data_IF_544982956104
#
_entry.id   IF_544982956104
#
_cell.length_a   1.000
_cell.length_b   1.000
_cell.length_c   1.000
_cell.angle_alpha   90.00
_cell.angle_beta   90.00
_cell.angle_gamma   90.00
#
_symmetry.space_group_name_H-M   'P 1'
#
loop_
_entity.id
_entity.type
_entity.pdbx_description
1 polymer ?
#
# COMPACT_ATOMS: atom_id res chain seq x y z
N UNK A 1 26.29 -12.55 12.45
CA UNK A 1 25.24 -11.78 11.29
C UNK A 1 24.21 -12.38 11.10
N UNK A 2 23.03 -12.03 11.38
CA UNK A 2 21.50 -12.68 11.49
C UNK A 2 20.93 -12.47 9.90
N UNK A 3 20.35 -12.88 9.23
CA UNK A 3 19.64 -12.89 7.72
C UNK A 3 18.71 -11.62 8.02
N UNK A 4 18.95 -10.91 6.95
CA UNK A 4 17.72 -9.55 7.39
C UNK A 4 16.37 -9.99 6.27
N UNK A 5 15.31 -10.76 6.17
CA UNK A 5 14.20 -10.48 7.84
C UNK A 5 15.05 -12.07 8.18
N UNK A 6 14.64 -11.75 9.63
CA UNK A 6 14.73 -13.07 10.61
C UNK A 6 13.54 -13.65 10.44
N UNK A 7 13.23 -14.55 10.94
CA UNK A 7 12.23 -15.27 11.60
C UNK A 7 12.42 -15.98 12.81
N UNK A 8 11.62 -15.61 13.69
CA UNK A 8 11.70 -16.07 15.28
C UNK A 8 10.91 -17.49 15.92
N UNK A 9 10.46 -18.38 15.44
CA UNK A 9 10.08 -19.41 15.58
C UNK A 9 10.55 -20.39 16.98
N UNK A 10 11.57 -20.22 17.95
CA UNK A 10 12.48 -21.51 18.69
C UNK A 10 12.40 -20.66 19.81
N UNK A 11 12.33 -19.75 20.30
CA UNK A 11 12.74 -19.08 21.53
C UNK A 11 12.26 -17.83 21.52
N UNK A 12 11.93 -16.77 23.27
CA UNK A 12 11.66 -15.40 23.23
C UNK A 12 13.30 -15.05 23.03
N UNK A 13 14.08 -15.37 23.75
CA UNK A 13 15.63 -14.93 24.01
C UNK A 13 16.33 -14.38 22.65
N UNK A 14 16.39 -15.03 21.71
CA UNK A 14 17.11 -14.30 20.48
C UNK A 14 16.01 -13.57 20.08
N UNK A 15 14.96 -14.03 20.20
CA UNK A 15 14.08 -12.12 19.95
C UNK A 15 13.86 -11.06 20.02
N UNK A 16 13.84 -10.81 21.64
CA UNK A 16 14.29 -9.99 23.16
C UNK A 16 15.66 -9.26 22.17
N UNK A 17 16.89 -10.11 22.49
CA UNK A 17 17.77 -9.64 21.82
C UNK A 17 18.00 -8.65 20.99
N UNK A 18 17.40 -9.56 19.59
CA UNK A 18 17.15 -8.48 18.32
C UNK A 18 16.51 -7.19 18.39
N UNK A 19 15.16 -7.13 19.50
CA UNK A 19 14.80 -6.15 19.57
C UNK A 19 15.08 -4.68 20.54
N UNK A 20 16.64 -5.07 21.30
CA UNK A 20 17.43 -4.72 21.70
C UNK A 20 18.17 -3.72 20.82
N UNK A 21 18.68 -4.12 20.30
CA UNK A 21 20.23 -4.19 19.27
C UNK A 21 18.74 -3.75 18.11
N UNK A 22 18.01 -3.61 17.67
CA UNK A 22 17.41 -2.76 16.60
C UNK A 22 16.22 -1.83 16.81
N UNK A 23 16.17 -1.39 18.06
CA UNK A 23 15.03 -0.06 18.42
C UNK A 23 14.45 0.28 17.24
N UNK A 24 14.60 0.90 16.20
CA UNK A 24 14.06 1.53 14.81
C UNK A 24 13.29 0.17 13.75
N UNK A 25 13.51 -1.15 14.31
CA UNK A 25 13.18 -2.02 13.44
C UNK A 25 11.76 -2.59 13.33
N UNK A 26 11.57 -3.49 12.47
CA UNK A 26 9.88 -3.69 12.33
C UNK A 26 9.92 -4.90 13.19
N UNK A 27 8.77 -5.59 13.10
CA UNK A 27 7.99 -7.37 13.50
C UNK A 27 6.64 -7.27 13.09
N UNK A 28 6.30 -8.25 11.75
CA UNK A 28 5.65 -8.62 11.85
C UNK A 28 5.11 -9.48 12.79
N UNK A 29 4.23 -10.02 13.59
CA UNK A 29 3.47 -11.12 14.45
C UNK A 29 2.35 -11.08 13.54
N UNK A 30 2.84 -12.95 13.96
CA UNK A 30 1.85 -13.75 12.66
C UNK A 30 1.27 -15.02 13.62
N UNK A 31 0.62 -15.92 13.17
CA UNK A 31 0.52 -17.61 13.48
C UNK A 31 1.31 -17.91 12.90
N UNK A 32 2.09 -19.41 13.11
CA UNK A 32 2.72 -20.54 12.40
C UNK A 32 2.09 -20.94 11.13
N UNK A 33 0.99 -21.25 10.84
CA UNK A 33 0.04 -22.03 10.18
C UNK A 33 0.12 -21.13 8.68
N UNK A 34 0.53 -21.31 7.57
CA UNK A 34 1.09 -20.75 6.43
C UNK A 34 -0.04 -20.43 5.53
N UNK A 35 -1.08 -21.15 6.48
CA UNK A 35 -2.35 -20.58 5.32
C UNK A 35 -3.09 -19.62 5.87
N UNK A 36 -3.03 -19.43 7.48
CA UNK A 36 -3.53 -17.88 7.68
C UNK A 36 -2.36 -16.59 7.32
N UNK A 37 -3.22 -15.77 6.60
CA UNK A 37 -3.06 -14.65 6.30
C UNK A 37 -2.53 -13.58 6.78
N UNK A 38 -3.71 -13.54 8.14
CA UNK A 38 -4.15 -12.42 9.09
C UNK A 38 -2.32 -12.20 9.78
N UNK A 39 -1.92 -11.20 9.99
CA UNK A 39 -0.78 -10.93 10.97
C UNK A 39 -0.56 -9.10 11.47
N UNK A 40 -0.03 -8.95 12.29
CA UNK A 40 0.10 -7.43 13.09
C UNK A 40 1.45 -7.07 12.85
N UNK A 41 1.62 -5.79 12.14
CA UNK A 41 2.71 -5.11 12.47
C UNK A 41 2.91 -4.06 13.43
N UNK A 42 4.32 -4.05 13.85
CA UNK A 42 4.50 -3.34 15.08
C UNK A 42 6.17 -2.91 14.68
N UNK A 43 6.04 -1.98 15.19
CA UNK A 43 7.65 -1.49 15.48
C UNK A 43 8.40 -2.26 17.34
N UNK A 44 9.72 -1.98 16.98
CA UNK A 44 10.57 -3.14 17.55
C UNK A 44 10.62 -2.31 19.24
N UNK A 45 10.10 -0.76 19.10
CA UNK A 45 10.00 -0.46 20.70
C UNK A 45 8.81 -0.22 21.02
N UNK A 46 7.45 -1.18 20.43
CA UNK A 46 6.33 -1.17 20.92
C UNK A 46 6.27 -2.32 21.93
N UNK A 47 4.78 -1.47 22.87
CA UNK A 47 4.68 -2.46 24.63
C UNK A 47 4.11 -3.53 24.10
N UNK A 48 3.03 -3.82 22.97
CA UNK A 48 2.60 -5.29 23.04
C UNK A 48 3.26 -6.14 22.43
N UNK A 49 4.48 -6.07 22.33
CA UNK A 49 5.58 -7.31 21.75
C UNK A 49 7.10 -7.36 22.11
N UNK A 50 7.08 -6.55 23.46
CA UNK A 50 7.91 -6.47 24.31
C UNK A 50 7.84 -6.97 25.88
N UNK A 51 6.49 -6.40 26.31
CA UNK A 51 6.19 -6.58 27.69
C UNK A 51 5.06 -7.57 27.83
N UNK A 52 5.57 -8.79 28.55
CA UNK A 52 4.70 -9.85 28.81
C UNK A 52 3.68 -9.40 29.69
N UNK A 53 2.57 -9.62 29.80
CA UNK A 53 1.35 -9.19 30.54
C UNK A 53 1.30 -10.08 31.47
N UNK A 54 0.58 -10.12 32.61
CA UNK A 54 0.46 -10.42 33.78
C UNK A 54 0.68 -12.01 34.24
N UNK A 55 -0.18 -12.58 32.57
CA UNK A 55 -0.37 -14.01 32.44
C UNK A 55 0.58 -14.66 31.66
N UNK A 56 1.76 -14.11 31.27
CA UNK A 56 2.21 -14.46 30.21
C UNK A 56 3.44 -15.19 30.70
N UNK A 57 3.86 -16.08 30.05
CA UNK A 57 5.02 -16.88 30.49
C UNK A 57 5.99 -17.25 29.44
N UNK A 58 7.35 -17.77 30.01
CA UNK A 58 8.07 -17.71 28.41
C UNK A 58 7.62 -18.84 27.84
N UNK A 59 8.36 -18.28 26.47
CA UNK A 59 7.55 -18.45 25.40
C UNK A 59 6.33 -17.75 24.64
N UNK A 60 5.73 -17.04 25.57
CA UNK A 60 4.49 -16.41 24.93
C UNK A 60 4.57 -15.65 23.49
N UNK A 61 5.89 -15.43 23.69
CA UNK A 61 5.76 -14.70 21.79
C UNK A 61 6.42 -15.58 20.92
N UNK A 62 7.08 -16.53 20.64
CA UNK A 62 7.25 -16.99 19.18
C UNK A 62 7.21 -18.55 19.84
N UNK A 63 7.04 -18.88 20.93
CA UNK A 63 6.22 -20.63 20.88
C UNK A 63 4.97 -20.37 21.11
N UNK A 64 4.43 -21.98 20.92
CA UNK A 64 3.33 -22.31 20.49
C UNK A 64 2.11 -21.71 19.26
N UNK A 65 1.56 -21.62 18.78
CA UNK A 65 1.29 -20.66 17.76
C UNK A 65 1.48 -19.62 17.27
N UNK A 66 2.58 -19.21 17.70
CA UNK A 66 2.56 -17.85 17.36
C UNK A 66 4.40 -18.09 16.10
N UNK A 67 4.92 -16.82 15.68
CA UNK A 67 6.05 -16.69 14.93
C UNK A 67 5.94 -15.54 14.94
N UNK A 68 7.40 -14.45 15.04
CA UNK A 68 7.69 -13.41 14.57
C UNK A 68 8.72 -13.34 13.19
N UNK A 69 8.18 -12.59 12.28
CA UNK A 69 9.52 -12.22 11.60
C UNK A 69 9.79 -10.63 12.07
N UNK A 70 11.19 -10.31 11.73
CA UNK A 70 11.78 -8.59 12.55
C UNK A 70 12.70 -8.89 10.99
N UNK A 71 12.57 -7.56 10.72
CA UNK A 71 13.83 -6.92 9.60
C UNK A 71 13.68 -5.19 9.97
N UNK A 72 14.50 -5.07 9.71
CA UNK A 72 15.61 -3.08 9.68
C UNK A 72 14.62 -3.01 8.21
N UNK A 73 14.55 -3.66 7.21
CA UNK A 73 13.57 -2.96 6.13
C UNK A 73 12.16 -3.21 6.16
N UNK A 74 11.01 -2.30 6.15
CA UNK A 74 10.02 -3.15 6.19
C UNK A 74 9.40 -3.92 5.09
N UNK A 75 9.94 -3.03 3.72
CA UNK A 75 9.41 -3.39 2.43
C UNK A 75 9.98 -5.08 2.08
N UNK A 76 11.56 -5.25 2.69
CA UNK A 76 11.98 -6.90 2.34
C UNK A 76 10.92 -7.78 3.77
N UNK A 77 10.76 -7.29 4.79
CA UNK A 77 9.89 -7.80 5.76
C UNK A 77 9.26 -8.35 5.27
N UNK A 78 8.26 -7.61 4.92
CA UNK A 78 6.78 -7.59 4.63
C UNK A 78 6.69 -8.70 2.90
N UNK A 79 7.64 -8.54 2.15
CA UNK A 79 7.64 -9.21 0.70
C UNK A 79 8.54 -10.84 1.60
N UNK A 80 9.42 -10.76 2.03
CA UNK A 80 9.79 -12.57 2.82
C UNK A 80 8.29 -12.94 3.62
N UNK A 81 7.65 -12.19 4.55
CA UNK A 81 6.63 -12.96 5.30
C UNK A 81 5.32 -13.27 4.35
N UNK A 82 4.80 -12.57 3.09
CA UNK A 82 4.37 -12.49 1.72
C UNK A 82 4.21 -14.11 1.61
N UNK A 83 5.51 -14.07 1.20
CA UNK A 83 5.84 -15.40 0.44
C UNK A 83 6.06 -16.90 1.12
N UNK A 84 6.44 -16.72 2.39
CA UNK A 84 6.19 -18.06 3.54
C UNK A 84 4.62 -18.17 3.76
N UNK A 85 3.68 -17.16 3.51
CA UNK A 85 2.49 -17.72 3.34
C UNK A 85 1.75 -18.57 2.07
N UNK A 86 0.23 -18.81 2.50
CA UNK A 86 -0.51 -20.04 1.34
C UNK A 86 -1.62 -19.16 1.56
N UNK A 87 -1.72 -18.46 1.68
CA UNK A 87 -3.43 -17.92 2.63
C UNK A 87 -3.56 -17.00 0.65
N UNK A 88 -4.87 -17.14 0.32
CA UNK A 88 -5.06 -16.09 -1.05
C UNK A 88 -5.32 -14.84 -0.78
N UNK A 89 -5.65 -14.33 0.60
CA UNK A 89 -5.38 -13.13 0.74
C UNK A 89 -4.56 -12.80 2.83
N UNK A 90 -3.33 -12.47 2.06
CA UNK A 90 -2.36 -11.75 3.77
C UNK A 90 -3.28 -10.07 3.86
N UNK A 91 -3.42 -10.55 5.11
CA UNK A 91 -3.78 -9.15 5.95
C UNK A 91 -2.95 -8.59 7.11
N UNK A 92 -1.83 -7.73 7.03
CA UNK A 92 -1.35 -7.21 7.89
C UNK A 92 -1.86 -6.18 8.71
N UNK A 93 -2.35 -6.16 9.42
CA UNK A 93 -2.42 -5.05 10.26
C UNK A 93 -1.59 -4.16 10.60
N UNK A 94 -1.93 -2.45 11.04
CA UNK A 94 -1.11 -1.86 11.69
C UNK A 94 -1.68 -2.24 13.32
N UNK A 95 -0.44 -1.96 14.01
CA UNK A 95 -0.94 -1.30 15.48
C UNK A 95 -1.03 -0.16 15.95
N UNK A 96 -2.52 0.45 16.24
CA UNK A 96 -3.04 1.40 16.65
C UNK A 96 -1.81 2.31 17.88
N UNK A 97 -1.17 1.23 18.35
CA UNK A 97 -0.51 1.66 19.57
C UNK A 97 1.30 2.60 19.09
N UNK A 98 2.12 1.73 18.42
CA UNK A 98 3.05 2.05 17.27
C UNK A 98 3.28 2.73 16.06
N UNK A 99 1.88 2.87 15.61
CA UNK A 99 2.01 3.55 14.21
C UNK A 99 2.72 2.75 12.95
N UNK A 100 3.16 1.49 13.16
CA UNK A 100 4.23 0.89 12.40
C UNK A 100 4.23 1.17 10.96
N UNK A 101 2.57 1.40 10.56
CA UNK A 101 2.83 1.67 9.25
C UNK A 101 1.24 2.50 9.47
N UNK A 102 1.12 3.41 8.31
CA UNK A 102 -0.51 4.20 8.84
C UNK A 102 -1.35 3.71 8.25
N UNK A 103 -1.29 2.49 7.85
CA UNK A 103 -2.89 1.50 7.51
C UNK A 103 -2.03 0.21 7.10
N UNK A 104 -3.34 -0.98 7.46
CA UNK A 104 -2.94 -1.88 7.36
C UNK A 104 -3.12 -1.78 5.97
N UNK A 105 -1.80 -3.47 5.83
CA UNK A 105 -1.62 -4.03 4.27
C UNK A 105 -2.12 -4.95 4.04
N UNK A 106 -2.26 -5.03 2.59
CA UNK A 106 -3.26 -6.44 1.79
C UNK A 106 -2.23 -7.40 0.71
N UNK A 107 -2.41 -7.64 1.12
CA UNK A 107 -1.60 -9.19 -0.42
C UNK A 107 -2.77 -10.00 -1.19
N UNK A 108 -3.06 -10.10 -2.08
CA UNK A 108 -3.77 -10.73 -2.73
C UNK A 108 -2.99 -11.52 -3.79
N UNK A 109 -3.49 -12.61 -3.82
CA UNK A 109 -2.70 -13.88 -4.61
C UNK A 109 -3.57 -13.91 -5.78
N UNK A 110 -2.73 -13.72 -6.78
CA UNK A 110 -3.82 -13.88 -8.20
C UNK A 110 -4.27 -15.32 -8.40
N UNK A 111 -6.13 -15.61 -8.59
CA UNK A 111 -6.51 -16.76 -8.95
C UNK A 111 -5.57 -17.80 -9.92
N UNK A 112 -4.07 -17.51 -10.32
CA UNK A 112 -3.45 -18.40 -11.25
C UNK A 112 -2.34 -19.03 -10.51
N UNK A 113 -1.93 -19.28 -9.09
CA UNK A 113 -1.57 -19.72 -8.06
C UNK A 113 -1.77 -20.24 -6.82
N UNK A 114 -3.07 -20.39 -7.27
CA UNK A 114 -4.44 -21.01 -5.91
C UNK A 114 -5.23 -21.49 -7.20
N UNK A 115 -5.51 -23.26 -7.32
CA UNK A 115 -6.23 -23.57 -8.66
C UNK A 115 -7.78 -23.09 -8.77
N UNK A 116 -7.58 -22.67 -9.99
CA UNK A 116 -8.67 -21.94 -10.50
C UNK A 116 -9.98 -21.37 -10.38
N UNK A 117 -10.37 -20.37 -10.38
CA UNK A 117 -11.62 -20.19 -10.89
C UNK A 117 -12.56 -18.14 -10.86
N UNK A 118 -13.01 -17.45 -11.24
CA UNK A 118 -12.55 -16.14 -11.95
C UNK A 118 -13.08 -15.03 -11.24
N UNK A 119 -11.95 -13.57 -12.18
CA UNK A 119 -12.73 -12.43 -11.61
C UNK A 119 -13.49 -11.56 -10.62
N UNK A 120 -12.16 -11.17 -9.78
CA UNK A 120 -12.33 -9.70 -9.83
C UNK A 120 -10.70 -8.76 -9.88
N UNK A 121 -10.14 -8.08 -10.91
CA UNK A 121 -8.92 -7.77 -9.98
C UNK A 121 -8.78 -6.51 -8.93
N UNK A 122 -8.45 -6.98 -7.69
CA UNK A 122 -7.40 -5.86 -7.12
C UNK A 122 -6.46 -5.80 -7.20
N UNK A 123 -5.68 -4.37 -7.21
CA UNK A 123 -4.72 -3.80 -7.50
C UNK A 123 -3.73 -3.46 -6.66
N UNK A 124 -2.58 -4.19 -5.62
CA UNK A 124 -1.93 -3.76 -4.41
C UNK A 124 -1.37 -1.56 -5.13
N UNK A 125 -1.78 -0.44 -4.64
CA UNK A 125 -0.85 0.24 -4.68
C UNK A 125 -0.07 0.44 -3.75
N UNK A 126 1.11 0.89 -4.42
CA UNK A 126 2.40 1.57 -3.47
C UNK A 126 1.71 3.20 -3.36
N UNK A 127 1.48 3.17 -1.98
CA UNK A 127 1.23 4.91 -2.11
C UNK A 127 2.16 5.95 -1.69
N UNK A 128 1.79 6.64 -2.56
CA UNK A 128 2.81 7.86 -2.77
C UNK A 128 2.55 8.61 -1.44
N UNK A 129 3.28 8.87 -0.40
CA UNK A 129 3.37 9.82 0.95
C UNK A 129 2.94 11.28 0.33
N UNK A 130 3.11 11.62 -0.82
CA UNK A 130 2.88 13.48 -1.59
C UNK A 130 1.83 12.97 -2.04
N UNK A 131 1.35 12.37 -2.70
CA UNK A 131 -0.35 12.17 -2.87
C UNK A 131 -1.02 12.58 -1.75
N UNK A 132 -1.33 12.56 -0.83
CA UNK A 132 -2.39 12.12 0.72
C UNK A 132 -1.19 13.22 1.76
N UNK A 133 -0.39 14.03 1.41
CA UNK A 133 -0.30 15.57 2.03
C UNK A 133 -1.33 16.67 1.74
N UNK A 134 -1.88 16.80 2.94
CA UNK A 134 -3.11 17.77 3.16
C UNK A 134 -2.83 19.58 2.52
N UNK A 135 -1.42 19.48 2.60
CA UNK A 135 -0.92 20.94 2.52
C UNK A 135 -0.38 21.01 0.78
N UNK A 136 0.13 19.99 0.60
CA UNK A 136 0.36 19.51 -0.88
C UNK A 136 -0.87 19.37 -1.90
N UNK A 137 -1.84 18.96 -1.17
CA UNK A 137 -2.85 19.01 -2.27
C UNK A 137 -3.56 20.23 -2.13
N UNK A 138 -3.99 20.97 -0.76
CA UNK A 138 -4.46 22.23 -1.13
C UNK A 138 -3.44 23.16 -2.05
N UNK A 139 -2.28 22.76 -2.07
CA UNK A 139 -1.82 23.58 -3.35
C UNK A 139 -1.68 23.70 -4.66
N UNK A 140 -1.58 22.29 -4.66
CA UNK A 140 -2.01 21.61 -5.77
C UNK A 140 -3.71 22.09 -6.48
N UNK A 141 -4.38 21.87 -5.89
CA UNK A 141 -5.79 22.17 -5.98
C UNK A 141 -6.15 23.76 -6.09
N UNK A 142 -5.09 24.54 -5.33
CA UNK A 142 -5.31 26.17 -5.60
C UNK A 142 -4.00 26.24 -6.97
N UNK A 143 -3.66 25.68 -7.26
CA UNK A 143 -2.88 25.44 -8.79
C UNK A 143 -3.70 25.09 -10.13
N UNK A 144 -4.33 24.17 -9.91
CA UNK A 144 -4.66 23.41 -11.07
C UNK A 144 -6.56 23.17 -11.18
N UNK A 145 -6.67 23.70 -9.62
CA UNK A 145 -8.42 23.47 -9.25
C UNK A 145 -8.94 21.54 -9.43
N UNK A 146 -10.15 21.82 -9.41
CA UNK A 146 -10.56 20.42 -9.38
C UNK A 146 -11.27 19.49 -10.88
N UNK A 147 -10.95 20.07 -11.91
CA UNK A 147 -11.02 19.07 -13.02
C UNK A 147 -9.81 18.16 -13.31
N UNK A 148 -10.57 17.28 -13.42
CA UNK A 148 -9.18 15.77 -13.78
C UNK A 148 -8.45 16.48 -15.14
N UNK A 149 -7.08 16.11 -14.71
CA UNK A 149 -6.43 16.49 -15.56
C UNK A 149 -6.22 15.45 -16.95
N UNK A 150 -6.67 14.16 -17.13
CA UNK A 150 -6.20 13.29 -17.65
C UNK A 150 -7.52 13.66 -18.45
N UNK A 151 -8.94 13.47 -18.11
CA UNK A 151 -10.34 13.33 -18.76
C UNK A 151 -10.73 14.78 -18.92
N UNK A 152 -10.81 15.62 -18.33
CA UNK A 152 -11.56 16.97 -18.17
C UNK A 152 -12.38 16.59 -17.41
N UNK A 153 -12.97 16.04 -16.64
CA UNK A 153 -14.45 15.49 -16.05
C UNK A 153 -14.02 16.95 -14.72
N UNK A 154 -15.52 16.89 -14.54
CA UNK A 154 -15.73 17.82 -13.20
C UNK A 154 -16.50 17.41 -12.47
N UNK A 155 -15.91 16.38 -11.45
CA UNK A 155 -17.00 15.79 -10.70
C UNK A 155 -17.92 16.38 -9.82
N UNK A 156 -17.68 17.54 -9.35
CA UNK A 156 -19.22 18.31 -8.58
C UNK A 156 -20.50 18.78 -9.77
N UNK A 157 -19.46 19.51 -11.06
CA UNK A 157 -20.98 19.54 -12.07
C UNK A 157 -21.05 17.74 -11.85
N UNK A 158 -20.80 17.01 -12.30
CA UNK A 158 -21.64 15.52 -12.60
C UNK A 158 -22.21 14.67 -12.20
N UNK A 159 -21.65 15.13 -10.36
CA UNK A 159 -22.49 14.51 -9.45
C UNK A 159 -23.33 15.21 -8.13
N UNK A 160 -22.97 16.50 -8.35
CA UNK A 160 -23.22 17.42 -7.20
C UNK A 160 -22.68 17.61 -6.21
N UNK A 161 -22.94 18.33 -4.94
CA UNK A 161 -22.08 18.47 -3.38
C UNK A 161 -22.02 16.90 -3.17
N UNK A 162 -22.42 15.62 -3.38
CA UNK A 162 -21.87 14.32 -2.64
C UNK A 162 -20.37 14.22 -3.34
N UNK A 163 -19.68 15.39 -4.20
CA UNK A 163 -18.72 15.27 -4.95
C UNK A 163 -17.81 15.85 -4.68
N UNK A 164 -17.93 16.55 -3.86
CA UNK A 164 -17.18 18.12 -3.16
C UNK A 164 -15.99 17.00 -2.81
N UNK A 165 -15.08 17.96 -2.70
CA UNK A 165 -13.37 17.14 -2.36
C UNK A 165 -13.15 15.87 -2.96
N UNK A 166 -14.14 14.86 -3.87
CA UNK A 166 -13.69 13.57 -4.20
C UNK A 166 -12.99 13.58 -5.15
N UNK A 167 -11.83 14.99 -5.85
CA UNK A 167 -11.18 14.72 -6.69
C UNK A 167 -9.76 13.83 -5.59
N UNK A 168 -8.65 13.21 -6.88
CA UNK A 168 -7.52 12.98 -5.83
C UNK A 168 -6.24 13.18 -6.56
N UNK A 169 -5.48 13.59 -5.37
CA UNK A 169 -3.62 13.83 -6.23
C UNK A 169 -2.83 12.71 -7.01
N UNK A 170 -2.14 13.20 -7.85
CA UNK A 170 -1.09 11.82 -8.12
C UNK A 170 0.06 12.73 -8.55
N UNK A 171 1.07 12.21 -7.98
CA UNK A 171 2.10 12.74 -8.27
C UNK A 171 2.73 12.12 -9.83
N UNK A 172 3.42 13.26 -10.65
CA UNK A 172 3.76 12.33 -12.09
C UNK A 172 5.16 12.09 -12.24
N UNK A 173 5.29 10.88 -12.78
CA UNK A 173 6.40 10.55 -12.30
C UNK A 173 7.89 11.02 -13.43
N UNK A 174 7.52 12.06 -14.38
CA UNK A 174 8.42 12.64 -14.94
C UNK A 174 9.71 13.59 -14.88
N UNK A 175 10.19 13.23 -13.01
CA UNK A 175 11.05 14.23 -13.21
C UNK A 175 12.56 13.79 -12.46
N UNK A 176 13.22 14.37 -12.92
CA UNK A 176 14.71 13.75 -12.45
C UNK A 176 14.69 13.88 -10.82
N UNK A 177 14.92 12.54 -10.23
CA UNK A 177 14.92 12.09 -8.29
C UNK A 177 15.44 12.74 -7.50
N UNK A 178 16.49 13.72 -8.34
CA UNK A 178 17.69 14.97 -7.75
C UNK A 178 16.69 16.11 -7.65
N UNK A 179 16.01 16.72 -7.90
CA UNK A 179 14.92 17.85 -8.55
C UNK A 179 14.30 18.20 -6.74
N UNK A 180 14.48 18.98 -6.11
CA UNK A 180 13.26 19.64 -4.88
C UNK A 180 12.10 19.66 -5.19
N UNK A 181 11.17 18.66 -4.84
CA UNK A 181 9.67 18.76 -4.63
C UNK A 181 9.00 19.76 -4.31
N UNK A 182 7.88 20.23 -6.12
CA UNK A 182 7.22 21.28 -5.34
C UNK A 182 6.10 21.00 -5.67
N UNK A 183 4.82 20.64 -5.19
CA UNK A 183 3.46 20.38 -5.23
C UNK A 183 2.55 20.76 -6.31
N UNK A 184 3.22 22.18 -6.53
CA UNK A 184 2.30 22.54 -7.67
C UNK A 184 2.50 22.19 -9.29
N UNK A 185 3.88 21.67 -9.00
CA UNK A 185 4.48 21.41 -10.04
C UNK A 185 4.70 19.57 -10.52
N UNK A 186 4.52 19.06 -9.41
CA UNK A 186 4.78 17.08 -9.53
C UNK A 186 3.25 16.71 -9.01
N UNK A 187 2.18 17.53 -8.77
CA UNK A 187 0.93 16.72 -8.79
C UNK A 187 0.00 17.21 -9.35
N UNK A 188 -1.07 17.07 -9.63
CA UNK A 188 -2.10 16.82 -10.37
C UNK A 188 -3.18 16.76 -10.23
N UNK A 189 -4.28 16.99 -10.25
CA UNK A 189 -5.77 16.45 -9.82
C UNK A 189 -6.28 15.65 -11.06
N UNK A 190 -6.70 14.54 -10.54
CA UNK A 190 -7.61 13.30 -11.27
C UNK A 190 -8.59 12.63 -10.84
N UNK A 191 -9.48 12.21 -11.68
CA UNK A 191 -10.50 11.65 -10.88
C UNK A 191 -10.06 10.13 -10.61
N UNK A 192 -11.33 9.52 -9.67
CA UNK A 192 -10.66 8.40 -9.27
C UNK A 192 -10.31 7.37 -10.51
N UNK A 193 -11.48 6.86 -10.97
CA UNK A 193 -10.99 6.41 -12.32
C UNK A 193 -9.70 6.49 -13.32
N UNK A 194 -9.54 7.59 -13.50
CA UNK A 194 -8.23 8.21 -14.12
C UNK A 194 -6.91 7.49 -12.90
N UNK A 195 -6.54 7.82 -11.82
CA UNK A 195 -6.06 7.63 -10.52
C UNK A 195 -5.88 6.04 -10.95
N UNK A 196 -7.10 5.51 -10.83
CA UNK A 196 -6.83 4.16 -11.19
C UNK A 196 -6.43 3.56 -12.25
N UNK A 197 -6.34 4.34 -13.55
CA UNK A 197 -5.68 3.84 -14.41
C UNK A 197 -4.29 4.13 -14.98
N UNK A 198 -3.84 5.18 -13.93
CA UNK A 198 -2.64 5.20 -14.04
C UNK A 198 -1.78 4.20 -13.26
N UNK A 199 -1.95 4.59 -12.38
CA UNK A 199 -0.88 3.54 -11.62
C UNK A 199 -1.61 1.50 -11.65
N UNK A 200 -2.57 1.43 -12.68
CA UNK A 200 -2.94 0.21 -13.03
C UNK A 200 -1.89 -0.95 -13.74
N UNK A 201 -1.82 -1.71 -12.59
CA UNK A 201 -0.81 -2.57 -13.33
C UNK A 201 0.90 -2.50 -13.29
N UNK A 202 0.99 -1.34 -12.58
CA UNK A 202 2.46 -0.57 -13.00
C UNK A 202 3.06 -0.11 -11.52
N UNK A 203 4.76 -0.20 -11.77
CA UNK A 203 5.46 0.00 -10.68
C UNK A 203 5.46 1.56 -10.50
N UNK A 204 5.57 1.73 -11.78
CA UNK A 204 6.03 3.51 -12.35
C UNK A 204 4.40 4.03 -12.99
N UNK A 205 3.79 4.52 -12.26
CA UNK A 205 2.44 5.19 -13.21
C UNK A 205 2.59 5.68 -14.50
N UNK A 206 1.43 5.80 -15.29
CA UNK A 206 1.32 6.07 -16.38
C UNK A 206 1.31 7.36 -16.76
N UNK A 207 2.10 8.33 -17.73
CA UNK A 207 2.21 9.59 -17.97
C UNK A 207 0.99 9.88 -17.88
N UNK A 208 0.20 11.35 -17.69
CA UNK A 208 -1.30 12.15 -17.67
C UNK A 208 -1.15 12.09 -19.61
N UNK A 209 -0.27 12.13 -20.26
CA UNK A 209 -0.09 12.29 -21.83
C UNK A 209 -0.50 10.94 -22.88
N UNK A 210 0.13 9.82 -22.03
CA UNK A 210 0.10 8.44 -22.06
C UNK A 210 -1.44 8.26 -21.73
N UNK A 211 -2.07 8.77 -20.77
CA UNK A 211 -3.49 7.84 -20.27
C UNK A 211 -4.54 9.22 -21.47
N UNK A 212 -3.99 10.14 -21.32
CA UNK A 212 -5.14 11.15 -22.68
C UNK A 212 -4.74 10.72 -24.02
N UNK A 213 -3.81 9.69 -24.33
CA UNK A 213 -3.71 8.68 -25.97
C UNK A 213 -4.40 8.11 -25.89
N UNK A 214 -4.45 7.14 -24.46
CA UNK A 214 -5.54 5.65 -24.30
C UNK A 214 -6.77 6.26 -24.82
N UNK A 215 -7.24 7.58 -23.95
CA UNK A 215 -8.52 7.66 -23.59
C UNK A 215 -9.24 8.40 -25.18
N UNK A 216 -7.85 9.11 -26.16
CA UNK A 216 -8.61 9.61 -27.32
C UNK A 216 -8.52 8.36 -28.44
N UNK A 217 -7.83 7.50 -28.38
CA UNK A 217 -8.04 6.04 -28.79
C UNK A 217 -9.47 5.60 -28.50
N UNK A 218 -9.89 5.51 -27.70
CA UNK A 218 -11.26 4.82 -27.25
C UNK A 218 -12.23 5.68 -27.54
N UNK A 219 -11.72 6.65 -27.66
CA UNK A 219 -13.28 7.63 -27.90
C UNK A 219 -13.77 7.90 -29.16
N UNK A 220 -12.37 7.24 -30.34
CA UNK A 220 -12.49 6.63 -31.70
C UNK A 220 -13.34 5.83 -31.73
N UNK A 221 -12.98 5.11 -31.13
CA UNK A 221 -13.71 3.34 -31.32
C UNK A 221 -15.12 3.46 -30.50
N UNK A 222 -15.14 4.14 -29.66
CA UNK A 222 -16.71 4.22 -28.99
C UNK A 222 -17.91 4.80 -29.86
N UNK A 223 -17.49 6.13 -30.54
CA UNK A 223 -17.91 6.77 -31.46
C UNK A 223 -18.50 6.07 -32.70
N UNK A 224 -17.65 5.36 -33.41
CA UNK A 224 -17.69 4.77 -34.38
C UNK A 224 -18.42 2.99 -34.18
N UNK A 225 -18.62 2.79 -32.98
CA UNK A 225 -19.63 1.58 -32.76
C UNK A 225 -20.64 1.45 -32.46
N UNK A 226 -21.25 3.18 -31.33
CA UNK A 226 -22.37 2.88 -30.75
C UNK A 226 -23.21 3.59 -31.58
N UNK A 227 -22.93 4.83 -32.49
CA UNK A 227 -23.74 5.56 -32.86
C UNK A 227 -23.57 5.36 -34.48
N UNK A 228 -22.57 4.64 -34.95
CA UNK A 228 -22.08 4.43 -36.58
C UNK A 228 -22.80 3.58 -37.01
N UNK A 229 -24.35 3.52 -37.10
CA UNK A 229 -25.42 2.59 -37.44
C UNK A 229 -26.44 3.31 -38.11
#
# INVERSE_FOLDING_TARGET
MHSDPVRFDAGDAPYLAWLQEHPRGYVINARRKEEQGAAMVHRAHCPHIRSLRNSDQTGSFTLRNWVKYAGTDLDRLVHHFVQERKAPLVVISRCKACDAVPRDLYHERPPGELGALPDERSTTVRVNARERDPLARAQCIERHGLRCMACGVDLAQRYGPIAEEFIEIHEVPTRDPRAEFDPQRDLVPVCPNCHSMLHRGRLTPLSIDDLRSVLRRAVRTWSDTVFGG
#
